data_IF_401221186102
#
_entry.id   IF_401221186102
#
_cell.length_a   1.000
_cell.length_b   1.000
_cell.length_c   1.000
_cell.angle_alpha   90.00
_cell.angle_beta   90.00
_cell.angle_gamma   90.00
#
_symmetry.space_group_name_H-M   'P 1'
#
loop_
_entity.id
_entity.type
_entity.pdbx_description
1 polymer ?
#
# COMPACT_ATOMS: atom_id res chain seq x y z
N UNK A 1 -36.09 -96.76 10.94
CA UNK A 1 -36.85 -96.40 9.97
C UNK A 1 -35.90 -95.21 9.33
N UNK A 2 -35.55 -95.59 8.16
CA UNK A 2 -35.20 -94.19 7.58
C UNK A 2 -33.61 -93.71 8.11
N UNK A 3 -32.77 -94.23 7.25
CA UNK A 3 -32.32 -94.11 5.80
C UNK A 3 -32.32 -92.83 4.88
N UNK A 4 -31.11 -92.35 4.62
CA UNK A 4 -30.70 -91.45 3.81
C UNK A 4 -30.86 -89.56 3.72
N UNK A 5 -29.87 -89.04 3.50
CA UNK A 5 -28.64 -89.06 2.57
C UNK A 5 -28.67 -87.66 2.59
N UNK A 6 -27.14 -87.45 1.95
CA UNK A 6 -25.77 -86.54 1.87
C UNK A 6 -26.04 -85.27 1.15
N UNK A 7 -26.09 -84.11 0.91
CA UNK A 7 -25.50 -83.20 -0.08
C UNK A 7 -25.25 -82.18 0.34
N UNK A 8 -23.42 -82.01 0.35
CA UNK A 8 -22.87 -80.77 0.16
C UNK A 8 -23.50 -79.66 -0.66
N UNK A 9 -23.54 -78.67 -0.28
CA UNK A 9 -23.00 -77.11 -0.91
C UNK A 9 -22.33 -76.11 -0.37
N UNK A 10 -21.95 -75.49 -1.06
CA UNK A 10 -20.39 -74.19 -1.03
C UNK A 10 -21.28 -73.10 -0.19
N UNK A 11 -20.10 -72.17 0.67
CA UNK A 11 -19.94 -71.30 0.95
C UNK A 11 -21.29 -69.90 0.19
N UNK A 12 -21.11 -69.19 0.83
CA UNK A 12 -21.06 -67.47 0.92
C UNK A 12 -20.94 -67.16 2.31
N UNK A 13 -19.86 -66.17 2.43
CA UNK A 13 -19.51 -65.18 3.23
C UNK A 13 -20.28 -64.01 3.50
N UNK A 14 -20.85 -63.71 4.82
CA UNK A 14 -21.50 -62.05 4.95
C UNK A 14 -21.58 -61.82 6.21
N UNK A 15 -20.63 -61.23 7.05
CA UNK A 15 -20.40 -59.83 7.38
C UNK A 15 -21.64 -59.14 8.00
N UNK A 16 -20.57 -58.74 9.61
CA UNK A 16 -21.75 -57.99 9.91
C UNK A 16 -20.91 -56.79 9.49
N UNK A 17 -22.07 -55.97 9.50
CA UNK A 17 -22.02 -54.53 10.56
C UNK A 17 -23.32 -53.66 11.13
N UNK A 18 -23.26 -53.52 12.24
CA UNK A 18 -24.16 -52.71 13.42
C UNK A 18 -23.75 -51.39 13.50
N UNK A 19 -22.26 -51.04 13.40
CA UNK A 19 -21.55 -49.82 14.00
C UNK A 19 -21.83 -48.76 12.87
N UNK A 20 -22.28 -48.86 11.41
CA UNK A 20 -22.75 -47.81 10.42
C UNK A 20 -23.55 -46.34 10.96
N UNK A 21 -24.97 -46.99 11.41
CA UNK A 21 -26.14 -46.21 11.63
C UNK A 21 -25.79 -44.89 13.00
N UNK A 22 -24.99 -45.06 13.87
CA UNK A 22 -24.92 -44.52 15.12
C UNK A 22 -23.88 -43.21 14.38
N UNK A 23 -22.65 -43.62 13.23
CA UNK A 23 -22.16 -42.61 12.40
C UNK A 23 -22.44 -41.49 11.43
N UNK A 24 -23.65 -41.93 10.87
CA UNK A 24 -24.25 -41.88 10.19
C UNK A 24 -24.95 -40.27 10.72
N UNK A 25 -25.53 -40.71 11.82
CA UNK A 25 -26.45 -39.61 12.52
C UNK A 25 -25.09 -38.40 13.17
N UNK A 26 -24.42 -38.38 13.36
CA UNK A 26 -23.27 -37.76 13.99
C UNK A 26 -22.75 -36.65 12.76
N UNK A 27 -22.36 -37.26 11.48
CA UNK A 27 -22.41 -36.59 10.51
C UNK A 27 -23.37 -35.23 10.13
N UNK A 28 -24.18 -35.87 10.11
CA UNK A 28 -25.49 -34.84 10.20
C UNK A 28 -25.42 -33.97 10.62
N UNK A 29 -25.49 -34.30 12.31
CA UNK A 29 -25.37 -33.05 12.77
C UNK A 29 -24.22 -32.32 12.81
N UNK A 30 -22.96 -32.68 12.65
CA UNK A 30 -21.83 -31.87 11.96
C UNK A 30 -21.65 -31.05 10.88
N UNK A 31 -22.59 -31.25 9.83
CA UNK A 31 -22.94 -30.92 9.03
C UNK A 31 -24.11 -29.52 9.40
N UNK A 32 -24.80 -29.52 10.35
CA UNK A 32 -25.58 -28.63 10.67
C UNK A 32 -25.34 -27.64 11.61
N UNK A 33 -24.24 -27.58 12.32
CA UNK A 33 -23.62 -27.00 13.30
C UNK A 33 -22.77 -26.23 12.26
N UNK A 34 -22.17 -27.09 11.28
CA UNK A 34 -21.10 -25.70 10.35
C UNK A 34 -22.03 -25.29 9.42
N UNK A 35 -23.55 -25.23 9.30
CA UNK A 35 -24.03 -24.55 8.37
C UNK A 35 -24.65 -23.10 9.33
N UNK A 36 -25.15 -23.36 10.91
CA UNK A 36 -25.15 -22.57 11.66
C UNK A 36 -23.90 -21.72 12.01
N UNK A 37 -22.78 -22.04 11.61
CA UNK A 37 -21.51 -21.40 12.16
C UNK A 37 -21.45 -20.23 10.75
N UNK A 38 -21.60 -20.69 9.24
CA UNK A 38 -21.63 -19.94 8.39
C UNK A 38 -22.90 -18.29 8.38
N UNK A 39 -24.20 -19.33 9.50
CA UNK A 39 -25.17 -18.05 9.11
C UNK A 39 -24.71 -17.01 10.51
N UNK A 40 -24.01 -17.83 11.32
CA UNK A 40 -23.67 -16.39 12.67
C UNK A 40 -22.04 -16.29 12.47
N UNK A 41 -21.54 -15.32 11.97
CA UNK A 41 -20.01 -15.04 11.53
C UNK A 41 -19.31 -14.70 13.19
N UNK A 42 -20.85 -14.13 14.01
CA UNK A 42 -20.13 -13.28 15.16
C UNK A 42 -19.61 -14.81 16.36
N UNK A 43 -20.04 -15.60 16.07
CA UNK A 43 -19.83 -16.53 16.99
C UNK A 43 -21.30 -17.59 17.86
N UNK A 44 -21.45 -18.65 17.90
CA UNK A 44 -22.65 -19.44 18.43
C UNK A 44 -22.18 -19.49 19.99
N UNK A 45 -23.59 -19.02 20.77
CA UNK A 45 -23.46 -19.73 22.05
C UNK A 45 -24.66 -20.64 22.53
N UNK A 46 -24.29 -21.26 23.14
CA UNK A 46 -25.53 -22.79 23.76
C UNK A 46 -26.99 -22.43 23.71
N UNK A 47 -27.40 -21.33 24.02
CA UNK A 47 -28.82 -21.01 23.73
C UNK A 47 -29.17 -20.97 22.64
N UNK A 48 -27.95 -20.49 21.45
CA UNK A 48 -28.22 -20.50 20.13
C UNK A 48 -28.76 -21.85 19.77
N UNK A 49 -27.94 -22.80 19.72
CA UNK A 49 -27.90 -24.38 19.88
C UNK A 49 -29.23 -24.82 20.33
N UNK A 50 -29.25 -24.22 21.70
CA UNK A 50 -30.67 -25.18 22.01
C UNK A 50 -32.01 -24.76 21.25
N UNK A 51 -31.60 -23.23 20.84
CA UNK A 51 -33.25 -22.71 19.97
C UNK A 51 -32.84 -23.22 18.70
N UNK A 52 -32.27 -23.84 18.62
CA UNK A 52 -32.47 -24.09 16.84
C UNK A 52 -32.10 -26.01 16.97
N UNK A 53 -31.62 -26.40 17.80
CA UNK A 53 -32.14 -27.91 17.91
C UNK A 53 -32.39 -28.31 19.15
N UNK A 54 -33.18 -28.27 19.41
CA UNK A 54 -34.17 -28.67 21.07
C UNK A 54 -34.33 -30.28 21.13
N UNK A 55 -34.54 -31.37 20.18
CA UNK A 55 -34.56 -32.36 19.95
C UNK A 55 -33.05 -33.68 20.27
N UNK A 56 -31.90 -32.65 20.25
CA UNK A 56 -30.82 -33.52 20.14
C UNK A 56 -30.04 -33.33 22.01
N UNK A 57 -29.76 -35.16 22.31
CA UNK A 57 -29.31 -34.90 23.48
C UNK A 57 -27.99 -34.32 24.13
N UNK A 58 -27.67 -33.95 25.05
CA UNK A 58 -27.10 -32.67 25.64
C UNK A 58 -25.39 -33.43 25.53
N UNK A 59 -25.65 -34.90 25.52
CA UNK A 59 -23.97 -35.79 25.77
C UNK A 59 -23.78 -35.68 23.73
N UNK A 60 -24.42 -36.51 23.07
CA UNK A 60 -24.08 -36.28 21.93
C UNK A 60 -23.89 -34.85 21.06
N UNK A 61 -24.26 -33.69 21.41
CA UNK A 61 -23.91 -32.11 21.39
C UNK A 61 -22.73 -31.79 21.64
N UNK A 62 -21.83 -32.33 22.49
CA UNK A 62 -20.41 -31.75 23.45
C UNK A 62 -19.89 -33.07 22.83
N UNK A 63 -20.00 -34.13 22.51
CA UNK A 63 -19.30 -35.03 21.86
C UNK A 63 -18.50 -34.06 20.20
N UNK A 64 -20.10 -34.27 19.58
CA UNK A 64 -19.66 -33.52 18.45
C UNK A 64 -19.08 -32.35 17.99
N UNK A 65 -19.32 -31.02 19.20
CA UNK A 65 -18.78 -29.67 19.95
C UNK A 65 -16.79 -30.50 19.90
N UNK A 66 -16.20 -31.64 20.32
CA UNK A 66 -15.12 -31.74 21.37
C UNK A 66 -14.53 -32.12 19.87
N UNK A 67 -15.23 -32.96 19.06
CA UNK A 67 -14.48 -33.97 17.54
C UNK A 67 -14.56 -32.37 16.61
N UNK A 68 -15.59 -31.39 16.74
CA UNK A 68 -15.11 -30.27 15.83
C UNK A 68 -13.81 -29.47 16.19
N UNK A 69 -13.84 -29.46 17.51
CA UNK A 69 -13.00 -28.84 18.04
C UNK A 69 -11.61 -29.48 18.35
N UNK A 70 -11.52 -30.20 17.93
CA UNK A 70 -10.33 -31.36 17.94
C UNK A 70 -9.97 -31.31 16.40
N UNK A 71 -11.37 -31.28 15.85
CA UNK A 71 -10.74 -30.98 14.08
C UNK A 71 -10.03 -29.79 13.34
N UNK A 72 -10.22 -28.94 14.43
CA UNK A 72 -9.68 -27.69 14.26
C UNK A 72 -10.67 -26.43 13.32
N UNK A 73 -11.89 -26.85 13.30
CA UNK A 73 -12.99 -26.25 12.31
C UNK A 73 -13.27 -24.87 12.68
N UNK A 74 -13.66 -25.16 14.48
CA UNK A 74 -14.05 -24.03 15.51
C UNK A 74 -13.25 -23.93 16.26
N UNK A 75 -13.24 -22.13 16.62
CA UNK A 75 -12.16 -21.91 17.88
C UNK A 75 -13.55 -21.35 18.91
N UNK A 76 -13.15 -21.68 20.64
CA UNK A 76 -13.62 -21.21 21.82
C UNK A 76 -13.27 -19.91 21.49
N UNK A 77 -14.24 -18.71 21.66
CA UNK A 77 -13.45 -17.76 22.07
C UNK A 77 -14.54 -16.99 23.56
N UNK A 78 -14.02 -16.19 24.16
CA UNK A 78 -15.10 -15.01 25.07
C UNK A 78 -15.54 -13.85 24.43
N UNK A 79 -16.36 -13.53 24.87
CA UNK A 79 -17.21 -12.05 24.32
C UNK A 79 -16.46 -11.26 25.48
N UNK A 80 -15.64 -9.99 24.89
CA UNK A 80 -15.32 -9.16 26.04
C UNK A 80 -16.02 -8.49 26.91
N UNK A 81 -16.40 -8.81 28.13
CA UNK A 81 -17.49 -8.06 29.17
C UNK A 81 -17.99 -9.08 29.57
N UNK A 82 -18.56 -10.14 29.40
CA UNK A 82 -19.58 -11.44 29.64
C UNK A 82 -18.44 -13.05 29.76
N UNK A 83 -19.12 -13.15 31.07
CA UNK A 83 -18.75 -14.87 30.81
C UNK A 83 -18.80 -15.98 30.22
N UNK A 84 -19.67 -15.60 29.09
CA UNK A 84 -20.17 -16.90 28.14
C UNK A 84 -19.52 -16.94 26.92
N UNK A 85 -19.40 -18.25 27.10
CA UNK A 85 -18.41 -18.64 25.44
C UNK A 85 -19.06 -18.75 24.31
N UNK A 86 -18.32 -18.72 23.30
CA UNK A 86 -18.95 -18.18 21.99
C UNK A 86 -18.27 -19.01 20.89
N UNK A 87 -18.70 -20.19 19.90
CA UNK A 87 -17.95 -20.59 19.06
C UNK A 87 -18.31 -19.95 17.82
N UNK A 88 -17.08 -19.98 17.28
CA UNK A 88 -17.55 -19.32 15.87
C UNK A 88 -16.55 -20.38 14.86
N UNK A 89 -16.50 -20.26 13.91
CA UNK A 89 -15.85 -20.35 12.78
C UNK A 89 -14.07 -20.50 12.87
N UNK A 90 -13.36 -21.02 12.57
CA UNK A 90 -11.79 -20.86 12.71
C UNK A 90 -11.64 -20.22 11.28
N UNK A 91 -12.26 -19.08 10.91
CA UNK A 91 -11.63 -18.14 10.25
C UNK A 91 -9.97 -17.94 10.35
N UNK A 92 -9.40 -19.12 9.93
CA UNK A 92 -8.08 -18.75 9.01
C UNK A 92 -7.82 -18.09 8.08
N UNK A 93 -6.73 -16.56 8.60
CA UNK A 93 -6.71 -16.08 7.21
C UNK A 93 -5.98 -16.85 6.01
N UNK A 94 -6.85 -16.63 4.91
CA UNK A 94 -6.74 -17.31 3.42
C UNK A 94 -5.59 -18.45 3.42
N UNK A 95 -6.40 -19.72 3.65
CA UNK A 95 -4.91 -20.69 3.47
C UNK A 95 -5.31 -20.85 2.47
N UNK A 96 -4.57 -20.29 1.50
CA UNK A 96 -4.34 -20.41 0.11
C UNK A 96 -3.94 -21.98 0.01
N UNK A 97 -4.76 -22.61 -1.24
CA UNK A 97 -4.76 -23.95 -1.31
C UNK A 97 -2.80 -24.44 -1.51
N UNK A 98 -2.50 -24.66 -0.30
CA UNK A 98 -0.87 -25.13 -0.60
C UNK A 98 -1.19 -26.69 0.17
N UNK A 99 -1.52 -27.31 -0.98
CA UNK A 99 -0.98 -28.70 -1.37
C UNK A 99 0.15 -28.60 -1.81
N UNK A 100 1.36 -29.43 -1.25
CA UNK A 100 2.94 -29.19 -1.27
C UNK A 100 3.40 -27.89 -1.61
N UNK A 101 3.46 -26.87 0.02
CA UNK A 101 4.54 -26.07 -0.32
C UNK A 101 5.60 -26.56 0.67
N UNK A 102 6.63 -26.73 0.12
CA UNK A 102 7.95 -27.17 0.94
C UNK A 102 8.20 -26.86 2.62
N UNK A 103 8.33 -27.18 3.27
CA UNK A 103 8.58 -27.18 4.65
C UNK A 103 8.97 -25.15 4.90
N UNK A 104 10.35 -25.02 3.75
CA UNK A 104 11.08 -24.21 3.68
C UNK A 104 10.34 -23.16 2.51
N UNK A 105 9.47 -22.77 2.34
CA UNK A 105 8.91 -22.19 1.57
C UNK A 105 7.56 -21.42 2.45
N UNK A 106 7.25 -22.29 3.00
CA UNK A 106 6.64 -21.54 4.14
C UNK A 106 7.18 -21.32 5.54
N UNK A 107 8.42 -21.25 5.57
CA UNK A 107 9.23 -20.66 6.60
C UNK A 107 10.07 -18.92 6.30
N UNK A 108 10.51 -18.83 4.66
CA UNK A 108 10.30 -18.04 4.38
C UNK A 108 9.11 -16.79 3.80
N UNK A 109 7.93 -17.29 3.72
CA UNK A 109 6.63 -16.59 3.83
C UNK A 109 6.27 -15.94 4.51
N UNK A 110 6.07 -16.37 5.69
CA UNK A 110 6.38 -16.38 7.17
C UNK A 110 7.58 -14.75 7.32
N UNK A 111 8.38 -15.26 7.37
CA UNK A 111 9.39 -14.40 7.44
C UNK A 111 9.46 -12.55 6.67
N UNK A 112 8.79 -13.25 5.34
CA UNK A 112 8.43 -11.81 4.19
C UNK A 112 7.11 -11.47 5.30
N UNK A 113 5.44 -12.11 5.72
CA UNK A 113 4.74 -11.67 6.46
C UNK A 113 4.75 -10.73 7.40
N UNK A 114 5.66 -11.13 8.44
CA UNK A 114 6.48 -10.56 9.56
C UNK A 114 7.06 -8.99 8.90
N UNK A 115 7.74 -8.97 7.98
CA UNK A 115 8.34 -7.84 7.71
C UNK A 115 7.80 -6.46 6.69
N UNK A 116 6.02 -7.09 6.78
CA UNK A 116 5.23 -6.23 6.05
C UNK A 116 5.56 -5.44 5.01
N UNK A 117 5.15 -3.84 5.35
CA UNK A 117 5.70 -2.82 4.44
C UNK A 117 6.64 -2.49 4.39
N UNK A 118 7.37 -2.70 5.56
CA UNK A 118 8.81 -2.39 5.29
C UNK A 118 10.00 -3.30 4.36
N UNK A 119 9.05 -4.80 3.52
CA UNK A 119 9.92 -5.93 2.55
C UNK A 119 11.51 -6.01 3.74
N UNK A 120 11.74 -7.16 3.03
CA UNK A 120 12.71 -8.05 3.94
C UNK A 120 14.36 -7.78 2.64
N UNK A 121 15.15 -7.95 3.11
CA UNK A 121 16.66 -8.30 2.36
C UNK A 121 16.98 -9.18 2.23
N UNK A 122 17.31 -9.77 0.83
CA UNK A 122 17.86 -11.33 1.05
C UNK A 122 18.87 -11.79 2.27
N UNK A 123 19.83 -10.87 2.53
CA UNK A 123 20.94 -11.03 4.33
C UNK A 123 19.84 -11.46 5.37
N UNK A 124 19.08 -10.60 5.07
CA UNK A 124 17.92 -10.74 6.47
C UNK A 124 17.28 -11.83 6.25
N UNK A 125 16.79 -12.58 5.07
CA UNK A 125 16.14 -13.67 5.04
C UNK A 125 17.02 -15.32 5.73
N UNK A 126 18.32 -14.59 5.09
CA UNK A 126 19.31 -15.81 5.09
C UNK A 126 19.30 -15.88 6.96
N UNK A 127 19.74 -14.63 7.37
CA UNK A 127 20.00 -14.98 9.09
C UNK A 127 19.08 -15.34 9.84
N UNK A 128 17.62 -14.92 9.58
CA UNK A 128 16.77 -15.42 10.07
C UNK A 128 15.98 -17.25 9.62
N UNK A 129 16.34 -17.29 8.33
CA UNK A 129 15.74 -18.65 8.08
C UNK A 129 16.96 -19.75 8.27
N UNK A 130 18.39 -19.11 8.17
CA UNK A 130 18.86 -20.13 8.51
C UNK A 130 19.02 -21.18 6.78
N UNK A 131 18.54 -20.52 5.66
CA UNK A 131 18.98 -21.95 4.97
C UNK A 131 20.13 -21.50 4.12
N UNK A 132 20.32 -22.28 2.96
CA UNK A 132 21.55 -21.99 2.05
C UNK A 132 20.50 -20.61 0.65
N UNK A 133 21.76 -19.87 0.60
CA UNK A 133 21.02 -18.57 -0.38
C UNK A 133 20.83 -19.17 -1.71
N UNK A 134 21.06 -20.56 -2.30
CA UNK A 134 20.63 -21.06 -3.56
C UNK A 134 19.19 -21.52 -3.33
N UNK A 135 18.84 -21.85 -1.97
CA UNK A 135 17.92 -22.37 -1.73
C UNK A 135 16.95 -21.45 -1.76
N UNK A 136 16.99 -20.46 -1.00
CA UNK A 136 15.95 -18.90 -0.78
C UNK A 136 15.84 -18.77 -2.49
N UNK A 137 16.93 -18.16 -3.07
CA UNK A 137 16.59 -17.68 -4.68
C UNK A 137 15.91 -18.13 -5.35
N UNK A 138 16.17 -20.19 -5.34
CA UNK A 138 14.84 -20.95 -5.96
C UNK A 138 13.54 -20.64 -5.24
N UNK A 139 13.28 -20.73 -3.99
CA UNK A 139 11.99 -20.68 -3.53
C UNK A 139 11.35 -19.01 -4.06
N UNK A 140 12.32 -17.86 -3.67
CA UNK A 140 11.94 -16.23 -4.34
C UNK A 140 11.46 -16.56 -5.49
N UNK A 141 12.04 -16.90 -6.95
CA UNK A 141 11.83 -16.84 -7.79
C UNK A 141 10.33 -17.84 -8.05
N UNK A 142 10.09 -19.40 -7.24
CA UNK A 142 8.69 -20.22 -7.15
C UNK A 142 7.96 -19.47 -6.75
N UNK A 143 7.97 -18.13 -5.53
CA UNK A 143 6.89 -17.51 -5.31
C UNK A 143 6.77 -15.99 -5.82
N UNK A 144 7.44 -15.68 -6.73
CA UNK A 144 7.47 -14.51 -7.42
C UNK A 144 6.49 -15.14 -8.48
N UNK A 145 7.28 -16.52 -9.01
CA UNK A 145 6.21 -17.01 -10.35
C UNK A 145 4.79 -17.12 -9.92
N UNK A 146 4.34 -17.42 -8.84
CA UNK A 146 2.79 -17.45 -7.55
C UNK A 146 2.09 -16.32 -8.05
N UNK A 147 3.13 -15.29 -8.29
CA UNK A 147 2.11 -13.46 -7.77
C UNK A 147 1.86 -13.82 -6.10
N UNK A 148 2.63 -14.50 -5.25
CA UNK A 148 2.69 -14.20 -3.73
C UNK A 148 3.23 -13.02 -3.49
N UNK A 149 4.41 -13.04 -3.93
CA UNK A 149 5.63 -12.04 -3.27
C UNK A 149 5.95 -11.12 -4.73
N UNK A 150 6.52 -10.12 -4.38
CA UNK A 150 6.91 -8.72 -5.45
C UNK A 150 8.48 -8.29 -4.92
N UNK A 151 9.01 -7.80 -5.68
CA UNK A 151 10.36 -7.83 -5.57
C UNK A 151 9.98 -5.95 -5.56
N UNK A 152 10.81 -5.14 -4.84
CA UNK A 152 10.95 -4.02 -5.09
C UNK A 152 12.49 -3.23 -4.57
N UNK A 153 12.81 -2.23 -5.82
CA UNK A 153 14.08 -1.94 -5.31
C UNK A 153 14.07 -0.68 -3.96
N UNK A 154 14.87 -0.84 -2.98
CA UNK A 154 14.25 0.01 -2.26
C UNK A 154 15.82 1.46 -2.06
N UNK A 155 15.28 2.49 -2.35
CA UNK A 155 15.87 3.41 -2.50
C UNK A 155 16.72 4.31 -1.00
N UNK A 156 16.10 4.12 -0.05
CA UNK A 156 16.69 4.41 1.50
C UNK A 156 18.56 3.20 1.72
N UNK A 157 18.09 2.26 1.22
CA UNK A 157 19.56 1.50 1.13
C UNK A 157 20.21 1.23 -0.55
N UNK A 158 20.72 2.10 -1.02
CA UNK A 158 21.32 1.80 -2.41
C UNK A 158 20.73 0.86 -3.48
N UNK A 159 19.65 0.76 -4.14
CA UNK A 159 18.98 0.03 -5.01
C UNK A 159 19.33 -1.08 -4.75
N UNK A 160 19.46 -1.37 -3.01
CA UNK A 160 18.96 -3.01 -3.09
C UNK A 160 17.41 -3.90 -3.14
N UNK A 161 18.09 -4.87 -3.78
CA UNK A 161 16.36 -5.56 -3.79
C UNK A 161 15.90 -6.18 -2.35
N UNK A 162 14.26 -5.53 -2.48
CA UNK A 162 13.49 -5.98 -1.10
C UNK A 162 12.35 -6.97 -1.76
N UNK A 163 12.09 -7.95 -1.24
CA UNK A 163 11.23 -8.38 -0.95
C UNK A 163 9.55 -8.53 -0.09
N UNK A 164 8.35 -8.31 -0.39
CA UNK A 164 7.34 -7.96 0.58
C UNK A 164 5.85 -8.74 -0.51
N UNK A 165 5.29 -8.80 0.28
CA UNK A 165 3.57 -9.43 -0.36
C UNK A 165 2.97 -8.78 -1.00
N UNK A 166 2.67 -9.27 -2.85
CA UNK A 166 1.72 -8.80 -3.50
C UNK A 166 1.18 -8.08 -3.55
N UNK A 167 0.05 -7.98 -2.48
CA UNK A 167 -0.99 -7.85 -2.12
C UNK A 167 -0.54 -5.86 -1.11
N UNK A 168 0.41 -5.82 -0.75
CA UNK A 168 0.98 -4.54 0.08
C UNK A 168 1.44 -3.88 -0.91
N UNK A 169 1.23 -2.30 -0.43
CA UNK A 169 1.63 -1.19 -1.00
C UNK A 169 3.26 -1.08 0.16
N UNK A 170 4.17 -0.66 -0.69
CA UNK A 170 5.76 -0.52 0.26
C UNK A 170 5.49 1.10 0.38
N UNK A 171 6.06 0.57 1.55
CA UNK A 171 5.68 1.94 2.59
C UNK A 171 6.61 3.19 2.17
N UNK A 172 6.72 4.81 2.34
CA UNK A 172 7.05 5.86 1.79
C UNK A 172 8.58 5.96 1.97
N UNK A 173 9.10 5.21 3.35
CA UNK A 173 10.04 4.97 3.32
C UNK A 173 10.76 4.22 2.85
N UNK A 174 10.72 2.79 2.12
CA UNK A 174 11.43 2.23 0.94
C UNK A 174 11.33 3.00 -0.38
N UNK A 175 10.30 2.73 -0.93
CA UNK A 175 10.03 3.41 -2.14
C UNK A 175 10.27 5.35 -2.34
N UNK A 176 10.68 5.70 -1.07
CA UNK A 176 10.98 7.51 -1.22
C UNK A 176 9.89 8.38 -1.81
N UNK A 177 8.98 7.78 -1.86
CA UNK A 177 7.33 8.72 -1.99
C UNK A 177 7.29 8.15 -3.55
N UNK A 178 6.22 9.14 -3.79
CA UNK A 178 5.19 9.02 -5.32
C UNK A 178 6.42 9.47 -6.19
N UNK A 179 7.53 10.42 -6.03
CA UNK A 179 8.82 10.76 -7.25
C UNK A 179 9.25 9.54 -7.44
N UNK A 180 9.45 8.76 -7.08
CA UNK A 180 10.41 7.69 -7.72
C UNK A 180 9.72 6.58 -8.13
N UNK A 181 9.89 6.58 -9.66
CA UNK A 181 9.70 4.96 -10.66
C UNK A 181 11.08 4.07 -10.12
N UNK A 182 10.70 3.10 -10.54
CA UNK A 182 11.94 1.59 -10.50
C UNK A 182 13.21 2.20 -9.43
N UNK A 183 12.75 3.29 -8.71
CA UNK A 183 14.39 3.61 -7.74
C UNK A 183 15.19 4.47 -8.25
N UNK A 184 14.43 5.31 -9.13
CA UNK A 184 14.72 6.19 -9.76
C UNK A 184 14.03 7.41 -9.40
N UNK A 185 14.88 9.01 -9.18
CA UNK A 185 14.03 10.72 -9.04
C UNK A 185 13.52 10.53 -10.39
N UNK A 186 12.41 11.15 -10.78
CA UNK A 186 11.64 11.28 -11.72
C UNK A 186 11.57 13.18 -11.84
N UNK A 187 12.87 13.68 -11.60
CA UNK A 187 12.82 15.34 -11.79
C UNK A 187 12.14 15.89 -12.78
N UNK A 188 12.22 14.97 -14.06
CA UNK A 188 10.87 15.96 -14.96
C UNK A 188 9.48 15.88 -14.81
N UNK A 189 9.01 14.64 -14.10
CA UNK A 189 7.66 14.76 -13.77
C UNK A 189 7.09 15.62 -12.52
N UNK A 190 8.38 16.01 -11.80
CA UNK A 190 8.35 16.78 -10.74
C UNK A 190 7.91 18.48 -11.24
N UNK A 191 9.39 18.65 -12.56
CA UNK A 191 8.94 20.20 -13.01
C UNK A 191 7.68 20.04 -13.91
N UNK A 192 7.05 19.07 -14.40
CA UNK A 192 6.23 19.26 -15.15
C UNK A 192 4.83 19.39 -14.17
N UNK A 193 4.56 19.07 -13.40
CA UNK A 193 4.02 19.35 -11.97
C UNK A 193 3.90 20.93 -11.37
N UNK A 194 5.01 21.04 -11.57
CA UNK A 194 5.65 22.79 -11.04
C UNK A 194 5.13 23.63 -11.89
N UNK A 195 5.14 23.21 -13.22
CA UNK A 195 4.68 23.83 -14.60
C UNK A 195 3.35 24.38 -14.36
N UNK A 196 2.67 22.86 -14.18
CA UNK A 196 0.99 23.08 -14.46
C UNK A 196 0.76 23.77 -13.14
N UNK A 197 0.78 23.75 -11.74
CA UNK A 197 0.57 24.47 -10.57
C UNK A 197 1.05 26.09 -10.89
N UNK A 198 1.97 26.58 -11.31
CA UNK A 198 2.32 27.86 -12.19
C UNK A 198 0.95 28.09 -12.69
N UNK A 199 1.41 27.24 -13.78
CA UNK A 199 0.09 28.20 -15.10
C UNK A 199 -1.24 27.94 -14.37
N UNK A 200 -2.10 26.94 -13.30
CA UNK A 200 -3.03 27.36 -12.94
C UNK A 200 -3.60 28.33 -12.06
N UNK A 201 -2.50 28.70 -11.22
CA UNK A 201 -2.50 29.85 -10.60
C UNK A 201 -2.73 31.03 -11.35
N UNK A 202 -1.63 31.40 -12.84
CA UNK A 202 -1.96 32.12 -13.59
C UNK A 202 -3.23 32.60 -14.15
N UNK A 203 -3.90 31.17 -14.23
CA UNK A 203 -4.91 31.82 -15.06
C UNK A 203 -6.28 31.79 -14.10
N UNK A 204 -5.93 31.24 -12.63
CA UNK A 204 -7.18 31.87 -11.84
C UNK A 204 -6.60 33.52 -11.57
N UNK A 205 -5.44 33.89 -11.59
CA UNK A 205 -5.09 35.35 -11.40
C UNK A 205 -5.89 36.39 -12.49
N UNK A 206 -5.61 35.95 -13.66
CA UNK A 206 -6.22 36.17 -15.46
C UNK A 206 -7.66 36.74 -15.26
N UNK A 207 -8.34 35.70 -14.82
CA UNK A 207 -9.72 35.12 -14.56
C UNK A 207 -10.01 35.83 -13.72
N UNK A 208 -9.74 36.50 -12.27
CA UNK A 208 -9.56 37.52 -11.53
C UNK A 208 -10.19 38.82 -12.13
N UNK A 209 -8.64 39.08 -12.91
CA UNK A 209 -8.29 40.46 -13.49
C UNK A 209 -9.57 40.75 -14.76
N UNK A 210 -9.89 39.68 -14.87
CA UNK A 210 -10.94 39.82 -16.49
C UNK A 210 -12.24 40.45 -15.75
N UNK A 211 -12.57 39.87 -14.58
CA UNK A 211 -13.88 40.29 -13.41
C UNK A 211 -13.47 41.54 -12.34
N UNK A 212 -12.82 42.55 -13.48
CA UNK A 212 -12.50 43.32 -12.15
C UNK A 212 -13.66 44.34 -11.93
N UNK A 213 -14.81 44.18 -12.19
CA UNK A 213 -15.47 45.29 -11.96
C UNK A 213 -16.19 45.53 -10.76
N UNK A 214 -15.95 44.15 -9.95
CA UNK A 214 -16.01 44.46 -8.45
C UNK A 214 -15.16 44.58 -7.34
N UNK A 215 -14.06 45.31 -8.07
CA UNK A 215 -13.18 46.04 -6.83
C UNK A 215 -11.88 45.84 -6.97
N UNK A 216 -10.51 46.17 -6.26
CA UNK A 216 -9.49 45.61 -6.60
C UNK A 216 -9.10 44.44 -5.10
N UNK A 217 -10.00 44.63 -3.90
CA UNK A 217 -9.70 43.97 -2.57
C UNK A 217 -10.37 42.45 -3.55
N UNK A 218 -11.39 42.45 -3.92
CA UNK A 218 -12.14 41.18 -4.21
C UNK A 218 -11.81 40.24 -5.57
N UNK A 219 -11.09 41.19 -6.35
CA UNK A 219 -10.07 40.46 -7.50
C UNK A 219 -8.62 39.46 -6.74
N UNK A 220 -8.34 40.59 -5.72
CA UNK A 220 -7.22 40.05 -4.99
C UNK A 220 -7.48 38.79 -4.57
N UNK A 221 -8.58 38.75 -3.30
CA UNK A 221 -9.17 37.81 -3.18
C UNK A 221 -9.56 36.70 -3.22
N UNK A 222 -10.00 36.82 -5.01
CA UNK A 222 -10.82 35.81 -5.92
C UNK A 222 -8.96 35.22 -6.32
N UNK A 223 -8.27 35.49 -6.21
CA UNK A 223 -6.81 35.07 -7.08
C UNK A 223 -5.78 33.86 -6.25
N UNK A 224 -6.74 33.73 -5.05
CA UNK A 224 -5.83 33.29 -4.42
C UNK A 224 -6.87 31.55 -4.36
N UNK A 225 -6.32 30.13 -4.41
CA UNK A 225 -6.41 28.76 -4.67
C UNK A 225 -6.14 28.15 -3.13
N UNK A 226 -6.31 27.48 -3.00
CA UNK A 226 -6.38 26.75 -1.80
C UNK A 226 -5.25 25.53 -2.27
N UNK A 227 -4.47 24.72 -1.00
CA UNK A 227 -3.84 23.65 -1.62
C UNK A 227 -4.54 22.06 -1.80
N UNK A 228 -6.03 21.79 -1.47
CA UNK A 228 -7.08 20.82 -1.81
C UNK A 228 -7.26 21.42 -2.93
N UNK A 229 -7.56 22.50 -3.63
CA UNK A 229 -8.30 23.04 -5.06
C UNK A 229 -7.24 22.42 -5.73
N UNK A 230 -5.67 22.91 -5.67
CA UNK A 230 -4.61 22.74 -6.26
C UNK A 230 -4.53 21.22 -6.59
N UNK A 231 -4.35 20.33 -5.43
CA UNK A 231 -4.57 18.93 -5.69
C UNK A 231 -5.18 18.42 -6.15
N UNK A 232 -6.96 18.75 -6.01
CA UNK A 232 -7.66 18.25 -6.80
C UNK A 232 -8.33 18.29 -8.40
N UNK A 233 -7.57 19.61 -8.84
CA UNK A 233 -7.65 20.23 -10.04
C UNK A 233 -6.44 18.97 -10.91
N UNK A 234 -4.84 18.83 -10.03
CA UNK A 234 -3.99 18.11 -10.37
C UNK A 234 -4.52 16.52 -10.78
N UNK A 235 -5.11 16.31 -9.90
CA UNK A 235 -5.68 15.01 -10.41
C UNK A 235 -6.91 14.68 -11.41
N UNK A 236 -7.33 15.77 -11.23
CA UNK A 236 -8.53 15.81 -12.87
C UNK A 236 -7.81 15.68 -14.29
N UNK A 237 -6.82 16.18 -14.07
CA UNK A 237 -5.97 16.73 -15.52
C UNK A 237 -5.26 15.25 -15.39
N UNK A 238 -5.45 14.32 -14.53
CA UNK A 238 -4.88 12.42 -14.99
C UNK A 238 -3.42 12.69 -15.79
N UNK A 239 -2.79 13.95 -14.89
CA UNK A 239 -1.44 14.09 -15.92
C UNK A 239 -0.27 12.59 -15.04
N UNK A 240 -0.55 12.28 -13.76
CA UNK A 240 -0.25 11.65 -12.78
C UNK A 240 -0.57 10.03 -13.00
N UNK A 241 -0.37 9.22 -13.07
CA UNK A 241 -0.70 7.43 -13.23
C UNK A 241 -1.16 7.24 -11.60
N UNK A 242 -0.44 8.12 -10.48
CA UNK A 242 -0.89 7.33 -9.22
C UNK A 242 -1.35 9.18 -8.33
N UNK A 243 -2.20 8.39 -7.38
CA UNK A 243 -2.87 9.90 -6.64
C UNK A 243 -1.59 10.16 -6.20
N UNK A 244 -1.45 11.88 -6.08
CA UNK A 244 -1.05 12.67 -5.38
C UNK A 244 -1.59 13.38 -4.19
N UNK A 245 -0.61 13.13 -2.79
CA UNK A 245 -1.46 13.60 -1.63
C UNK A 245 -0.98 14.99 -1.61
N UNK A 246 -1.61 16.10 -0.65
CA UNK A 246 -1.62 17.11 -0.24
C UNK A 246 -0.34 17.96 -0.04
N UNK A 247 0.37 17.15 0.65
CA UNK A 247 1.64 17.53 1.66
C UNK A 247 2.64 17.59 -0.06
N UNK A 248 2.64 16.46 -1.04
CA UNK A 248 3.64 16.46 -2.02
C UNK A 248 3.50 17.48 -2.56
N UNK A 249 2.38 18.16 -3.24
CA UNK A 249 1.86 19.20 -3.56
C UNK A 249 1.91 20.48 -2.69
N UNK A 250 2.11 20.91 -1.59
CA UNK A 250 2.50 21.75 -0.92
C UNK A 250 4.07 21.49 -0.78
N UNK A 251 5.00 20.62 -0.88
CA UNK A 251 5.81 20.66 -1.05
C UNK A 251 6.62 21.49 -2.30
N UNK A 252 5.69 21.01 -3.40
CA UNK A 252 6.28 21.63 -4.86
C UNK A 252 6.12 22.82 -4.96
N UNK A 253 4.71 23.68 -4.25
CA UNK A 253 4.32 24.73 -4.00
C UNK A 253 5.40 25.36 -3.00
N UNK A 254 5.51 25.39 -1.66
CA UNK A 254 6.98 25.65 -1.55
C UNK A 254 8.28 25.97 -2.50
N UNK A 255 8.13 25.29 -3.41
CA UNK A 255 9.28 25.80 -4.48
C UNK A 255 9.02 26.83 -4.62
N UNK A 256 7.79 27.02 -5.69
CA UNK A 256 7.57 28.23 -6.17
C UNK A 256 7.60 29.50 -5.29
N UNK A 257 7.04 29.35 -3.98
CA UNK A 257 7.25 30.14 -3.13
C UNK A 257 8.99 30.77 -3.37
N UNK A 258 9.99 29.68 -3.31
CA UNK A 258 11.34 30.23 -2.84
C UNK A 258 11.37 30.63 -4.03
N UNK A 259 11.37 30.56 -5.25
CA UNK A 259 11.25 31.21 -6.82
C UNK A 259 11.15 32.40 -6.38
N UNK A 260 10.32 32.69 -5.77
CA UNK A 260 9.29 34.33 -5.50
C UNK A 260 8.32 34.54 -6.72
N UNK A 261 7.91 33.67 -7.55
CA UNK A 261 6.66 33.33 -8.00
C UNK A 261 5.35 33.77 -7.82
N UNK A 262 5.14 33.03 -6.38
CA UNK A 262 4.02 32.49 -6.08
C UNK A 262 4.15 33.21 -4.24
N UNK A 263 3.04 33.74 -3.98
CA UNK A 263 2.76 34.11 -2.16
C UNK A 263 2.15 33.07 -1.56
N UNK A 264 2.40 32.60 -0.59
CA UNK A 264 1.51 31.91 0.50
C UNK A 264 1.08 32.54 1.44
N UNK A 265 -0.44 32.11 1.50
CA UNK A 265 -1.22 32.60 3.35
C UNK A 265 -2.16 31.53 3.64
N UNK A 266 -1.81 31.87 4.89
CA UNK A 266 -2.35 31.09 6.04
C UNK A 266 -3.96 31.79 5.78
N UNK A 267 -4.92 30.89 5.96
CA UNK A 267 -6.05 31.27 6.17
C UNK A 267 -6.55 30.33 6.97
N UNK A 268 -7.17 30.89 7.95
CA UNK A 268 -8.28 30.21 9.10
C UNK A 268 -9.97 29.86 8.82
N UNK A 269 -10.26 28.70 8.66
CA UNK A 269 -11.46 28.27 7.56
C UNK A 269 -12.06 28.02 9.36
N UNK A 270 -12.22 27.85 10.41
CA UNK A 270 -12.65 27.47 11.69
C UNK A 270 -11.33 27.21 12.40
N UNK A 271 -11.27 25.64 12.68
CA UNK A 271 -10.09 25.62 13.47
C UNK A 271 -9.62 24.39 12.27
N UNK A 272 -9.28 24.39 11.36
CA UNK A 272 -8.42 24.21 10.06
C UNK A 272 -7.49 25.11 9.93
N UNK A 273 -6.53 25.28 9.06
CA UNK A 273 -5.16 26.23 8.81
C UNK A 273 -5.42 25.69 7.64
N UNK A 274 -5.54 26.34 6.33
CA UNK A 274 -5.80 26.30 5.26
C UNK A 274 -4.49 26.88 4.23
N UNK A 275 -3.33 26.36 3.52
CA UNK A 275 -2.65 27.12 2.92
C UNK A 275 -3.19 27.71 1.76
N UNK A 276 -3.56 28.84 1.18
CA UNK A 276 -3.77 29.80 -0.14
C UNK A 276 -2.63 30.10 -0.59
N UNK A 277 -2.65 30.06 -2.00
CA UNK A 277 -1.29 30.45 -2.97
C UNK A 277 -1.83 31.61 -4.03
N UNK A 278 -1.03 32.48 -4.80
CA UNK A 278 -1.65 32.92 -5.47
C UNK A 278 -0.02 33.37 -6.07
N UNK A 279 -0.09 34.06 -7.56
CA UNK A 279 1.03 34.42 -8.24
C UNK A 279 0.97 35.83 -7.86
N UNK A 280 2.12 35.75 -8.09
CA UNK A 280 3.15 37.07 -7.69
C UNK A 280 3.53 37.70 -8.59
N UNK A 281 3.31 39.16 -9.40
CA UNK A 281 3.68 39.84 -10.88
C UNK A 281 5.33 39.89 -9.79
N UNK A 282 6.66 39.73 -10.60
CA UNK A 282 7.66 40.52 -10.32
C UNK A 282 7.43 42.18 -11.00
N UNK A 283 7.15 42.67 -10.12
CA UNK A 283 7.45 44.03 -9.73
C UNK A 283 8.72 44.62 -11.06
N UNK A 284 9.73 44.08 -10.77
CA UNK A 284 11.18 44.50 -11.19
C UNK A 284 12.03 43.48 -12.13
N UNK A 285 11.87 44.66 -13.42
CA UNK A 285 12.70 43.88 -14.63
C UNK A 285 14.31 43.64 -13.65
N UNK A 286 14.99 42.19 -14.37
CA UNK A 286 16.49 41.72 -14.22
C UNK A 286 17.36 42.69 -14.21
N UNK A 287 18.27 43.24 -13.03
CA UNK A 287 19.31 44.35 -13.53
C UNK A 287 20.07 44.26 -14.51
N UNK A 288 20.32 45.33 -14.64
CA UNK A 288 21.20 45.60 -16.02
C UNK A 288 22.75 45.18 -15.68
N UNK A 289 23.01 45.03 -14.78
CA UNK A 289 24.57 43.82 -14.39
C UNK A 289 24.48 42.57 -14.58
N UNK A 290 23.17 42.13 -14.60
CA UNK A 290 22.99 40.18 -15.29
C UNK A 290 22.91 40.03 -16.68
N UNK A 291 22.53 41.35 -17.36
CA UNK A 291 22.97 41.61 -18.75
C UNK A 291 24.65 42.09 -19.45
N UNK A 292 25.50 42.27 -18.69
CA UNK A 292 26.72 42.23 -19.48
C UNK A 292 27.53 41.00 -18.86
N UNK A 293 28.37 40.28 -19.59
CA UNK A 293 29.47 39.48 -19.36
C UNK A 293 29.92 39.38 -17.86
N UNK A 294 30.61 40.96 -17.63
CA UNK A 294 31.38 41.58 -16.41
C UNK A 294 30.33 40.73 -15.21
N UNK A 295 29.31 41.08 -15.33
CA UNK A 295 27.97 40.67 -14.06
C UNK A 295 28.43 39.71 -13.55
N UNK A 296 28.20 38.48 -14.60
CA UNK A 296 28.42 36.99 -14.09
C UNK A 296 29.80 36.29 -14.91
N UNK A 297 30.55 36.93 -14.75
CA UNK A 297 31.68 37.11 -14.93
C UNK A 297 32.99 36.23 -14.20
N UNK A 298 33.07 34.81 -14.37
CA UNK A 298 33.55 33.86 -13.21
C UNK A 298 35.22 34.17 -13.45
N UNK A 299 35.78 35.33 -13.62
CA UNK A 299 37.44 35.66 -13.41
C UNK A 299 37.31 36.95 -12.93
N UNK A 300 36.11 37.46 -12.65
CA UNK A 300 36.18 39.33 -12.38
C UNK A 300 37.38 39.45 -11.48
N UNK A 301 37.65 38.84 -10.33
CA UNK A 301 37.77 39.16 -9.50
C UNK A 301 40.02 39.59 -9.56
N UNK A 302 39.78 38.80 -11.16
CA UNK A 302 41.42 38.95 -11.75
C UNK A 302 41.56 39.31 -12.69
N UNK A 303 40.48 40.15 -13.42
CA UNK A 303 40.72 40.83 -13.98
C UNK A 303 40.66 42.61 -14.11
N UNK A 304 41.99 42.81 -14.88
CA UNK A 304 42.40 44.48 -14.41
C UNK A 304 42.89 44.86 -15.68
N UNK A 305 43.61 45.57 -15.40
CA UNK A 305 44.50 46.53 -16.35
C UNK A 305 45.56 46.54 -16.43
N UNK A 306 45.85 44.96 -16.43
CA UNK A 306 47.51 44.51 -16.23
C UNK A 306 47.69 43.10 -15.82
N UNK A 307 47.89 42.08 -16.15
CA UNK A 307 48.23 40.72 -16.07
C UNK A 307 47.79 39.80 -17.33
N UNK A 308 47.23 38.77 -17.54
CA UNK A 308 46.85 38.06 -17.87
C UNK A 308 45.37 38.30 -18.98
N UNK A 309 44.36 38.49 -17.74
CA UNK A 309 43.06 38.81 -17.88
C UNK A 309 43.07 40.22 -18.19
N UNK A 310 42.58 40.79 -19.18
CA UNK A 310 42.27 41.66 -19.27
C UNK A 310 40.43 42.47 -19.91
N UNK A 311 40.27 43.38 -19.77
CA UNK A 311 38.98 43.35 -20.95
C UNK A 311 39.25 43.88 -22.28
N UNK A 312 40.28 44.20 -22.80
CA UNK A 312 41.44 44.43 -23.76
C UNK A 312 41.23 43.15 -24.53
N UNK A 313 40.83 42.15 -24.13
CA UNK A 313 41.44 40.63 -24.69
C UNK A 313 40.29 39.72 -24.14
N UNK A 314 39.43 40.38 -23.83
CA UNK A 314 38.28 39.47 -23.28
C UNK A 314 37.38 38.67 -24.24
N UNK A 315 37.31 37.14 -23.81
CA UNK A 315 36.87 36.42 -25.12
C UNK A 315 35.87 36.35 -24.36
N UNK A 316 35.09 36.45 -23.56
CA UNK A 316 33.55 36.60 -22.92
C UNK A 316 33.04 37.94 -23.56
N UNK A 317 33.84 38.88 -23.79
CA UNK A 317 33.02 40.14 -24.19
C UNK A 317 33.26 39.91 -25.87
N UNK A 318 33.84 39.69 -26.58
CA UNK A 318 34.00 38.91 -27.90
C UNK A 318 32.66 37.91 -28.53
N UNK A 319 32.62 37.45 -27.85
CA UNK A 319 31.29 36.30 -27.66
C UNK A 319 30.02 36.84 -28.04
N UNK A 320 30.01 37.64 -26.95
CA UNK A 320 28.88 38.43 -26.17
C UNK A 320 28.46 39.26 -27.24
N UNK A 321 29.39 40.02 -28.12
CA UNK A 321 28.83 40.88 -29.09
C UNK A 321 29.01 40.96 -30.32
N UNK A 322 29.56 39.17 -31.00
CA UNK A 322 29.04 38.70 -32.19
C UNK A 322 28.07 38.04 -32.23
#
# INVERSE_FOLDING_TARGET
MALKVVIKKEKVDDARPRQSARDDDKTEIEARILELLRKYPKGINDKILETHMPNLDIQIRVDVINDLLTKKKMKLFQAPGTNELFWGLNEQPVSIKLKEVDKEENVVMRIIEEAGNKGILNKDIRDQSGLNLTTINKILKALEGKNLIKSVLSISVAKIKVYMLFDLQPDRSVTGGSWYTDGEFESELVDIVNQQCYRMLQQKAEAAKLKAMDGPLIVRNASFLSSKEICQMISDMNIVKFNLTVEEIEAILETLVYDGKIEMRMVSDGDERIKTYRIVETLLSSAAIVRIPCGVCPVIKICGTAGEVQPKNCVYYDQWLD
#
